data_IF_236329594373
#
_entry.id   IF_236329594373
#
_cell.length_a   1.000
_cell.length_b   1.000
_cell.length_c   1.000
_cell.angle_alpha   90.00
_cell.angle_beta   90.00
_cell.angle_gamma   90.00
#
_symmetry.space_group_name_H-M   'P 1'
#
loop_
_entity.id
_entity.type
_entity.pdbx_description
1 polymer ?
#
# COMPACT_ATOMS: atom_id res chain seq x y z
N UNK A 1 -8.52 -0.32 -0.80
CA UNK A 1 -8.03 -0.04 -2.39
C UNK A 1 -9.09 0.42 -3.19
N UNK A 2 -8.47 0.96 -4.46
CA UNK A 2 -9.24 1.38 -5.70
C UNK A 2 -8.35 0.44 -6.42
N UNK A 3 -8.71 -0.60 -7.46
CA UNK A 3 -8.85 -1.57 -8.08
C UNK A 3 -8.84 -0.55 -9.95
N UNK A 4 -7.82 -0.91 -10.51
CA UNK A 4 -8.10 -0.76 -11.94
C UNK A 4 -8.68 -1.48 -12.97
N UNK A 5 -9.42 -2.46 -12.45
CA UNK A 5 -10.05 -3.79 -12.80
C UNK A 5 -10.94 -4.01 -11.77
N UNK A 6 -12.11 -4.63 -12.46
CA UNK A 6 -13.68 -5.39 -11.23
C UNK A 6 -12.67 -6.72 -10.66
N UNK A 7 -12.55 -6.89 -9.88
CA UNK A 7 -12.26 -8.12 -9.12
C UNK A 7 -13.02 -9.22 -9.04
N UNK A 8 -12.82 -10.40 -9.60
CA UNK A 8 -14.23 -11.32 -9.43
C UNK A 8 -14.52 -11.88 -8.34
N UNK A 9 -12.66 -12.39 -7.52
CA UNK A 9 -12.90 -13.11 -6.48
C UNK A 9 -11.48 -12.64 -5.56
N UNK A 10 -11.27 -12.53 -4.66
CA UNK A 10 -10.45 -12.56 -3.87
C UNK A 10 -8.96 -13.40 -3.89
N UNK A 11 -7.60 -13.35 -4.16
CA UNK A 11 -6.88 -14.54 -4.25
C UNK A 11 -6.70 -15.06 -2.69
N UNK A 12 -6.66 -16.11 -2.84
CA UNK A 12 -6.95 -17.37 -1.38
C UNK A 12 -5.40 -16.95 -0.33
N UNK A 13 -4.49 -15.73 -1.12
CA UNK A 13 -3.75 -15.77 -0.19
C UNK A 13 -3.74 -14.43 0.11
N UNK A 14 -4.83 -13.45 -0.05
CA UNK A 14 -5.22 -12.23 1.05
C UNK A 14 -6.64 -12.78 1.35
N UNK A 15 -7.20 -13.45 1.37
CA UNK A 15 -8.78 -14.07 1.61
C UNK A 15 -8.73 -13.93 3.08
N UNK A 16 -7.90 -13.89 3.84
CA UNK A 16 -8.39 -13.80 5.34
C UNK A 16 -7.83 -12.37 5.92
N UNK A 17 -7.36 -11.49 5.18
CA UNK A 17 -6.93 -9.98 5.47
C UNK A 17 -7.64 -9.47 4.19
N UNK A 18 -8.41 -9.42 3.30
CA UNK A 18 -8.99 -8.76 2.42
C UNK A 18 -10.12 -9.35 2.34
N UNK A 19 -11.16 -7.46 2.40
CA UNK A 19 -12.40 -8.00 1.94
C UNK A 19 -13.02 -7.12 0.70
N UNK A 20 -13.46 -7.76 0.02
CA UNK A 20 -14.33 -6.75 -1.84
C UNK A 20 -14.95 -6.26 -0.93
N UNK A 21 -15.36 -5.17 -1.25
CA UNK A 21 -16.54 -3.76 -0.63
C UNK A 21 -17.65 -3.95 -1.88
N UNK A 22 -16.94 -3.96 -3.30
CA UNK A 22 -17.52 -3.52 -4.18
C UNK A 22 -16.57 -4.40 -5.40
N UNK A 23 -16.73 -4.49 -6.38
CA UNK A 23 -15.81 -5.19 -7.53
C UNK A 23 -14.68 -4.20 -7.71
N UNK A 24 -14.59 -2.93 -7.56
CA UNK A 24 -13.28 -2.19 -7.66
C UNK A 24 -12.96 -1.77 -6.16
N UNK A 25 -13.44 -2.05 -5.34
CA UNK A 25 -12.57 -2.12 -4.07
C UNK A 25 -12.44 -2.98 -3.17
N UNK A 26 -11.55 -3.05 -2.43
CA UNK A 26 -10.74 -4.14 -1.99
C UNK A 26 -10.16 -3.55 -0.87
N UNK A 27 -10.67 -4.03 0.66
CA UNK A 27 -10.49 -3.34 1.78
C UNK A 27 -9.35 -4.50 2.56
N UNK A 28 -8.49 -3.92 2.98
CA UNK A 28 -7.18 -5.01 3.45
C UNK A 28 -6.96 -4.34 4.66
N UNK A 29 -6.91 -5.74 5.57
CA UNK A 29 -5.97 -5.04 7.13
C UNK A 29 -4.84 -5.74 6.75
N UNK A 30 -3.54 -4.79 6.50
CA UNK A 30 -2.42 -4.89 7.09
C UNK A 30 -1.47 -4.48 8.32
N UNK A 31 -1.24 -5.52 8.57
CA UNK A 31 0.02 -5.74 10.13
C UNK A 31 0.64 -4.73 10.32
N UNK A 32 1.10 -4.38 11.59
CA UNK A 32 1.97 -3.45 11.44
C UNK A 32 3.38 -4.04 11.00
N UNK A 33 3.60 -4.94 10.82
CA UNK A 33 5.21 -5.69 10.87
C UNK A 33 4.95 -5.88 9.27
N UNK A 34 3.71 -5.67 8.52
CA UNK A 34 3.91 -5.59 7.29
C UNK A 34 4.29 -4.49 6.12
N UNK A 35 5.39 -4.19 5.47
CA UNK A 35 5.53 -3.40 4.81
C UNK A 35 4.38 -2.92 3.36
N UNK A 36 4.08 -1.75 3.15
CA UNK A 36 3.09 -1.35 2.34
C UNK A 36 3.42 -1.98 0.89
N UNK A 37 4.95 -1.43 0.53
CA UNK A 37 5.66 -1.92 -0.57
C UNK A 37 5.72 -3.79 -0.64
N UNK A 38 5.96 -4.69 0.17
CA UNK A 38 6.13 -5.73 0.13
C UNK A 38 4.66 -6.22 -0.30
N UNK A 39 3.65 -5.70 0.08
CA UNK A 39 1.78 -5.73 -0.25
C UNK A 39 1.48 -5.35 -1.42
N UNK A 40 2.02 -4.35 -2.07
CA UNK A 40 2.08 -3.79 -3.55
C UNK A 40 2.55 -4.85 -4.50
N UNK A 41 3.48 -4.97 -3.69
CA UNK A 41 4.18 -6.29 -5.01
C UNK A 41 3.69 -7.43 -4.80
N UNK A 42 3.25 -8.37 -3.74
CA UNK A 42 1.98 -9.02 -3.66
C UNK A 42 0.75 -8.85 -4.74
N UNK A 43 -0.29 -7.52 -4.46
CA UNK A 43 -1.00 -7.20 -5.63
C UNK A 43 -0.61 -7.19 -6.85
N UNK A 44 0.75 -7.23 -7.06
CA UNK A 44 1.56 -7.00 -8.91
C UNK A 44 1.48 -8.55 -9.19
N UNK A 45 1.92 -9.29 -8.16
CA UNK A 45 2.43 -10.77 -8.91
C UNK A 45 1.30 -11.61 -8.61
N UNK A 46 -0.31 -11.01 -8.41
CA UNK A 46 -1.12 -11.39 -8.45
C UNK A 46 -2.15 -10.82 -10.08
N UNK A 47 -1.67 -10.03 -10.49
CA UNK A 47 -1.98 -9.37 -11.17
C UNK A 47 -3.60 -8.40 -11.16
N UNK A 48 -3.00 -8.28 -9.86
CA UNK A 48 -3.88 -7.00 -9.08
C UNK A 48 -3.61 -5.48 -9.00
N UNK A 49 -4.36 -4.84 -10.41
CA UNK A 49 -3.91 -3.50 -10.23
C UNK A 49 -4.86 -2.57 -9.44
N UNK A 50 -4.00 -1.57 -8.66
CA UNK A 50 -4.49 -0.35 -7.72
C UNK A 50 -4.54 0.99 -8.31
N UNK A 51 -5.34 1.36 -8.40
CA UNK A 51 -5.39 3.13 -8.93
C UNK A 51 -4.95 3.99 -7.72
N UNK A 52 -5.28 3.49 -6.59
CA UNK A 52 -5.18 4.47 -5.44
C UNK A 52 -5.31 3.36 -4.00
N UNK A 53 -4.67 3.80 -3.35
CA UNK A 53 -4.72 3.17 -1.55
C UNK A 53 -5.29 4.15 -0.65
N UNK A 54 -6.29 4.17 -0.22
CA UNK A 54 -6.55 4.96 0.87
C UNK A 54 -6.17 3.92 1.90
N UNK A 55 -5.14 4.81 2.90
CA UNK A 55 -4.67 4.05 4.12
C UNK A 55 -6.00 4.48 5.51
N UNK A 56 -6.18 3.60 6.08
CA UNK A 56 -6.83 4.25 6.74
C UNK A 56 -6.17 4.49 8.69
N UNK A 57 -4.69 4.92 8.64
CA UNK A 57 -3.89 5.36 8.80
C UNK A 57 -2.93 6.38 8.47
N UNK A 58 -2.85 7.68 8.62
CA UNK A 58 -2.06 8.74 8.40
C UNK A 58 -0.30 8.35 8.89
N UNK A 59 0.38 7.98 7.31
CA UNK A 59 1.99 8.45 7.34
C UNK A 59 2.70 9.15 6.50
N UNK A 60 1.23 10.23 6.22
CA UNK A 60 1.86 11.78 5.46
C UNK A 60 2.75 12.51 6.45
N UNK A 61 2.63 12.38 7.86
CA UNK A 61 3.21 12.62 8.88
C UNK A 61 4.30 12.25 9.08
N UNK A 62 4.78 11.29 8.87
CA UNK A 62 6.06 10.08 9.00
C UNK A 62 6.85 10.21 8.33
N UNK A 63 6.73 10.08 6.66
CA UNK A 63 7.54 10.56 5.55
C UNK A 63 8.26 11.95 5.54
N UNK A 64 7.48 12.89 6.32
CA UNK A 64 8.52 14.67 6.44
C UNK A 64 9.69 14.59 7.15
N UNK A 65 10.17 13.15 7.91
CA UNK A 65 11.35 13.45 9.05
C UNK A 65 12.49 12.59 8.49
N UNK A 66 12.55 11.83 7.37
CA UNK A 66 13.50 11.17 6.84
C UNK A 66 14.26 11.74 5.55
N UNK A 67 13.95 13.14 5.05
CA UNK A 67 14.68 13.40 4.03
C UNK A 67 15.42 14.84 4.42
N UNK A 68 15.33 15.15 5.70
CA UNK A 68 16.62 16.33 6.12
C UNK A 68 17.70 15.72 6.85
N UNK A 69 19.00 14.70 5.46
CA UNK A 69 19.89 14.21 6.06
C UNK A 69 20.85 15.77 5.70
N UNK A 70 21.98 16.16 6.58
CA UNK A 70 22.53 16.69 7.10
C UNK A 70 23.68 16.62 5.92
N UNK A 71 23.84 17.80 4.94
CA UNK A 71 25.18 17.68 4.06
C UNK A 71 25.84 19.07 4.18
N UNK A 72 26.96 19.16 5.34
CA UNK A 72 27.75 20.67 5.71
C UNK A 72 28.39 20.34 4.24
N UNK A 73 28.29 22.13 3.13
CA UNK A 73 29.31 22.45 2.75
C UNK A 73 29.92 23.15 3.32
N UNK A 74 31.32 23.46 4.23
CA UNK A 74 32.03 24.28 4.01
C UNK A 74 32.96 23.97 2.49
N UNK A 75 33.40 25.28 2.24
CA UNK A 75 33.96 25.55 1.00
C UNK A 75 34.33 27.25 0.84
N UNK A 76 35.36 27.46 1.57
CA UNK A 76 36.32 28.37 1.48
C UNK A 76 35.75 29.88 1.13
#
# INVERSE_FOLDING_TARGET
>A
LDLERPLATIPVALDEAARLIDPTTLEIDIKKEEHLNDFYRLLSDNDIRVNSMRNKANRLEELFISRVGPSSVEGK
#
